data_IF_494791784421
#
_entry.id   IF_494791784421
#
_cell.length_a   1.000
_cell.length_b   1.000
_cell.length_c   1.000
_cell.angle_alpha   90.00
_cell.angle_beta   90.00
_cell.angle_gamma   90.00
#
_symmetry.space_group_name_H-M   'P 1'
#
loop_
_entity.id
_entity.type
_entity.pdbx_description
1 polymer ?
#
# COMPACT_ATOMS: atom_id res chain seq x y z
N UNK A 1 -0.08 -18.19 4.71
CA UNK A 1 -0.91 -17.44 5.43
C UNK A 1 -0.43 -17.73 6.74
N UNK A 2 -0.32 -18.51 7.51
CA UNK A 2 0.42 -17.74 8.93
C UNK A 2 1.34 -16.78 9.29
N UNK A 3 2.37 -16.49 8.72
CA UNK A 3 3.22 -15.08 8.87
C UNK A 3 2.23 -14.18 8.50
N UNK A 4 1.46 -13.74 7.78
CA UNK A 4 0.07 -12.54 6.83
C UNK A 4 -0.43 -12.14 8.66
N UNK A 5 -0.96 -13.73 9.62
CA UNK A 5 -1.60 -13.28 10.74
C UNK A 5 -0.96 -12.71 12.27
N UNK A 6 0.38 -13.20 11.50
CA UNK A 6 1.59 -13.01 13.23
C UNK A 6 1.82 -11.51 13.02
N UNK A 7 1.32 -10.24 12.65
CA UNK A 7 1.63 -9.08 12.60
C UNK A 7 3.45 -9.09 12.19
N UNK A 8 4.11 -9.89 11.51
CA UNK A 8 5.37 -9.89 11.15
C UNK A 8 5.55 -9.14 9.90
N UNK A 9 4.71 -8.68 9.40
CA UNK A 9 4.27 -8.35 8.10
C UNK A 9 5.34 -6.53 8.05
N UNK A 10 5.23 -6.07 9.21
CA UNK A 10 5.65 -4.69 9.12
C UNK A 10 7.08 -4.87 9.88
N UNK A 11 7.53 -5.79 10.59
CA UNK A 11 9.29 -6.35 10.61
C UNK A 11 9.56 -6.66 9.62
N UNK A 12 8.94 -7.65 8.43
CA UNK A 12 9.86 -7.79 7.38
C UNK A 12 9.78 -6.39 6.41
N UNK A 13 9.14 -5.90 6.38
CA UNK A 13 8.94 -4.62 5.33
C UNK A 13 9.81 -3.69 5.52
N UNK A 14 10.25 -3.37 7.39
CA UNK A 14 11.03 -2.36 7.98
C UNK A 14 12.50 -3.03 7.46
N UNK A 15 12.90 -4.60 7.24
CA UNK A 15 13.78 -5.34 7.24
C UNK A 15 14.55 -4.36 5.54
N UNK A 16 13.74 -4.86 4.97
CA UNK A 16 13.35 -5.05 3.58
C UNK A 16 13.27 -3.27 3.50
N UNK A 17 13.34 -2.80 3.87
CA UNK A 17 13.89 -0.77 3.54
C UNK A 17 14.98 -0.83 3.75
N UNK A 18 15.57 -1.08 5.07
CA UNK A 18 17.00 -0.93 5.53
C UNK A 18 18.20 -1.58 4.86
N UNK A 19 17.83 -2.91 4.04
CA UNK A 19 18.52 -3.66 2.77
C UNK A 19 18.65 -3.16 2.05
N UNK A 20 17.54 -2.21 1.06
CA UNK A 20 17.57 -1.36 0.47
C UNK A 20 18.41 -0.48 -0.12
N UNK A 21 18.21 0.60 1.51
CA UNK A 21 19.08 1.72 1.41
C UNK A 21 20.01 1.56 1.93
N UNK A 22 20.55 0.56 2.45
CA UNK A 22 21.97 0.59 2.42
C UNK A 22 22.78 -0.32 1.24
N UNK A 23 21.77 -0.98 0.00
CA UNK A 23 22.20 -1.11 -0.89
C UNK A 23 22.62 -0.19 -2.23
N UNK A 24 21.62 0.66 -1.73
CA UNK A 24 21.35 2.14 -2.94
C UNK A 24 23.12 3.16 -2.21
N UNK A 25 23.25 2.95 -0.80
CA UNK A 25 24.24 3.87 -0.40
C UNK A 25 25.70 3.24 -0.97
N UNK A 26 25.71 1.61 -0.96
CA UNK A 26 26.67 1.06 -1.16
C UNK A 26 27.36 1.44 -2.81
N UNK A 27 26.32 0.93 -3.80
CA UNK A 27 26.52 1.26 -4.82
C UNK A 27 25.31 2.46 -6.38
N UNK A 28 25.39 3.22 -5.30
CA UNK A 28 24.61 4.43 -6.13
C UNK A 28 24.38 4.38 -7.60
N UNK A 29 25.28 4.39 -8.45
CA UNK A 29 25.72 3.87 -9.71
C UNK A 29 24.91 2.98 -10.21
N UNK A 30 24.31 1.79 -9.57
CA UNK A 30 23.91 1.11 -10.64
C UNK A 30 22.01 1.22 -10.38
N UNK A 31 21.80 2.82 -9.61
CA UNK A 31 20.06 2.75 -8.89
C UNK A 31 20.13 4.17 -10.27
N UNK A 32 20.81 4.66 -11.09
CA UNK A 32 20.81 5.94 -12.34
C UNK A 32 20.13 6.48 -11.35
N UNK A 33 20.29 7.05 -9.96
CA UNK A 33 19.18 8.16 -9.24
C UNK A 33 17.99 7.52 -9.04
N UNK A 34 17.29 6.54 -8.88
CA UNK A 34 16.20 6.44 -8.87
C UNK A 34 16.26 6.21 -7.56
N UNK A 35 15.01 6.08 -6.80
CA UNK A 35 14.24 5.40 -4.91
C UNK A 35 14.15 4.01 -4.89
N UNK A 36 14.55 3.44 -3.85
CA UNK A 36 13.83 2.40 -3.75
C UNK A 36 12.42 2.23 -3.88
N UNK A 37 12.10 0.84 -3.73
CA UNK A 37 11.20 0.40 -3.87
C UNK A 37 10.24 0.76 -2.66
N UNK A 38 8.80 1.47 -2.48
CA UNK A 38 8.12 1.75 -1.41
C UNK A 38 7.70 0.35 -0.50
N UNK A 39 8.52 0.15 0.42
CA UNK A 39 7.80 -0.97 1.69
C UNK A 39 7.00 -0.30 2.23
N UNK A 40 6.22 0.76 2.34
CA UNK A 40 5.37 1.24 3.66
C UNK A 40 4.24 -0.18 3.24
N UNK A 41 4.10 -0.08 5.18
CA UNK A 41 2.75 -1.12 5.41
C UNK A 41 1.90 -0.13 4.55
N UNK A 42 0.67 -1.57 4.12
CA UNK A 42 -0.69 -1.23 3.51
C UNK A 42 -1.81 -1.42 4.81
N UNK A 43 -2.13 -0.58 5.39
CA UNK A 43 -3.45 -0.85 6.47
C UNK A 43 -4.64 -2.01 6.20
N UNK A 44 -4.87 -1.05 4.71
CA UNK A 44 -6.29 -0.96 4.51
C UNK A 44 -6.19 -1.64 2.94
N UNK A 45 -6.80 -2.49 2.27
CA UNK A 45 -6.73 -2.41 0.98
C UNK A 45 -8.49 -2.66 0.79
N UNK A 46 -9.39 -1.89 -0.37
CA UNK A 46 -10.04 -2.27 -1.51
C UNK A 46 -10.25 -3.00 -1.67
N UNK A 47 -11.04 -4.28 -1.83
CA UNK A 47 -11.20 -5.07 -2.93
C UNK A 47 -12.16 -4.49 -3.63
N UNK A 48 -12.26 -4.12 -5.21
CA UNK A 48 -13.36 -3.46 -5.86
C UNK A 48 -14.95 -3.88 -5.64
N UNK A 49 -15.42 -3.32 -4.78
CA UNK A 49 -16.59 -3.31 -4.58
C UNK A 49 -17.10 -3.96 -5.80
N UNK A 50 -18.21 -5.40 -6.03
CA UNK A 50 -18.89 -5.33 -6.55
C UNK A 50 -20.09 -4.42 -6.82
N UNK A 51 -20.43 -3.54 -7.91
CA UNK A 51 -21.23 -2.84 -7.88
C UNK A 51 -22.48 -3.16 -7.72
N UNK A 52 -23.22 -2.20 -6.71
CA UNK A 52 -24.18 -2.24 -5.85
C UNK A 52 -24.62 -1.80 -6.85
N UNK A 53 -25.58 -2.19 -8.25
CA UNK A 53 -26.55 -1.69 -8.75
C UNK A 53 -27.86 -1.76 -8.35
N UNK A 54 -28.75 -0.72 -7.97
CA UNK A 54 -29.93 -1.09 -7.49
C UNK A 54 -30.06 -0.76 -5.90
N UNK A 55 -30.12 0.65 -5.17
CA UNK A 55 -31.95 0.93 -5.15
C UNK A 55 -31.24 2.56 -4.76
N UNK A 56 -32.28 3.60 -5.42
CA UNK A 56 -32.99 4.55 -5.16
C UNK A 56 -33.10 4.95 -3.32
N UNK A 57 -32.57 5.92 -3.03
CA UNK A 57 -32.66 6.80 -2.35
C UNK A 57 -31.95 8.19 -2.02
N UNK A 58 -32.47 8.77 -1.23
CA UNK A 58 -32.44 10.37 -0.70
C UNK A 58 -31.21 11.30 -1.75
N UNK A 59 -32.18 12.32 -2.76
CA UNK A 59 -33.42 13.48 -2.02
C UNK A 59 -34.01 13.88 -3.42
N UNK A 60 -35.25 13.99 -3.39
CA UNK A 60 -36.14 14.92 -3.66
C UNK A 60 -35.91 15.87 -3.45
N UNK A 61 -35.76 16.74 -4.65
CA UNK A 61 -35.95 18.29 -4.31
C UNK A 61 -35.86 19.07 -3.16
N UNK A 62 -34.41 20.18 -3.50
CA UNK A 62 -34.80 21.73 -3.30
C UNK A 62 -34.42 22.73 -4.14
N UNK A 63 -35.08 23.08 -5.62
CA UNK A 63 -33.81 24.32 -5.70
C UNK A 63 -35.15 25.55 -5.50
N UNK A 64 -35.19 26.63 -5.04
CA UNK A 64 -35.60 28.02 -4.63
C UNK A 64 -34.97 28.84 -5.53
#
# INVERSE_FOLDING_TARGET
PAERHAGKSEEILNHRKEVYEAAKAAHPERWNGREIRNWDNIDKVFLNPDKIESANDATVQQVS
#
